data_IF_912850616955
#
_entry.id   IF_912850616955
#
_cell.length_a   1.000
_cell.length_b   1.000
_cell.length_c   1.000
_cell.angle_alpha   90.00
_cell.angle_beta   90.00
_cell.angle_gamma   90.00
#
_symmetry.space_group_name_H-M   'P 1'
#
loop_
_entity.id
_entity.type
_entity.pdbx_description
1 polymer ?
#
# COMPACT_ATOMS: atom_id res chain seq x y z
N UNK A 1 14.28 31.13 -33.10
CA UNK A 1 15.74 31.03 -32.11
C UNK A 1 16.03 29.87 -32.20
N UNK A 2 17.36 29.53 -33.17
CA UNK A 2 18.16 28.07 -33.33
C UNK A 2 17.98 27.57 -31.88
N UNK A 3 17.58 26.56 -31.80
CA UNK A 3 17.97 25.62 -30.49
C UNK A 3 19.06 24.87 -30.55
N UNK A 4 20.00 25.49 -29.61
CA UNK A 4 21.51 24.79 -29.41
C UNK A 4 21.15 23.53 -28.63
N UNK A 5 22.07 22.48 -29.24
CA UNK A 5 22.02 21.15 -28.49
C UNK A 5 23.06 21.28 -27.18
N UNK A 6 22.42 20.91 -25.93
CA UNK A 6 23.62 20.49 -24.86
C UNK A 6 24.87 20.01 -25.19
N UNK A 7 26.14 20.17 -25.39
CA UNK A 7 27.30 19.12 -25.92
C UNK A 7 27.51 18.37 -24.73
N UNK A 8 27.89 17.17 -24.87
CA UNK A 8 28.38 15.94 -24.00
C UNK A 8 29.27 16.51 -22.87
N UNK A 9 29.93 17.01 -23.63
CA UNK A 9 31.10 17.64 -22.18
C UNK A 9 30.84 18.31 -21.13
N UNK A 10 29.34 19.44 -21.68
CA UNK A 10 29.39 19.93 -20.66
C UNK A 10 27.95 20.15 -19.89
N UNK A 11 27.54 18.84 -20.39
CA UNK A 11 26.69 17.96 -19.87
C UNK A 11 26.99 17.23 -18.49
N UNK A 12 28.13 16.49 -18.74
CA UNK A 12 29.21 15.82 -17.92
C UNK A 12 29.58 16.58 -17.05
N UNK A 13 30.43 17.64 -17.64
CA UNK A 13 31.55 18.34 -16.79
C UNK A 13 30.89 19.60 -15.87
N UNK A 14 29.92 20.20 -16.73
CA UNK A 14 29.42 21.48 -15.93
C UNK A 14 28.29 21.54 -15.29
N UNK A 15 26.98 20.65 -15.67
CA UNK A 15 25.51 20.91 -15.69
C UNK A 15 25.11 19.52 -14.69
N UNK A 16 25.38 18.07 -14.57
CA UNK A 16 24.59 16.98 -14.09
C UNK A 16 25.77 17.36 -12.79
N UNK A 17 27.25 17.57 -12.50
CA UNK A 17 27.65 17.24 -10.85
C UNK A 17 27.05 18.54 -10.27
N UNK A 18 26.61 19.65 -10.34
CA UNK A 18 26.13 20.27 -10.19
C UNK A 18 24.47 20.84 -9.57
N UNK A 19 23.86 19.60 -10.71
CA UNK A 19 22.37 19.71 -10.37
C UNK A 19 21.98 19.17 -9.11
N UNK A 20 20.83 19.66 -8.48
CA UNK A 20 20.32 18.94 -7.62
C UNK A 20 19.90 17.37 -8.02
N UNK A 21 20.32 16.16 -6.84
CA UNK A 21 19.80 14.90 -7.15
C UNK A 21 18.98 14.68 -7.51
N UNK A 22 17.65 15.00 -7.14
CA UNK A 22 16.60 14.61 -7.83
C UNK A 22 16.06 14.67 -8.93
N UNK A 23 16.59 16.21 -9.13
CA UNK A 23 16.22 16.50 -10.54
C UNK A 23 16.81 16.09 -11.53
N UNK A 24 18.39 15.42 -11.19
CA UNK A 24 19.19 14.21 -12.23
C UNK A 24 17.93 12.99 -12.11
N UNK A 25 17.99 12.79 -11.17
CA UNK A 25 16.75 11.37 -11.30
C UNK A 25 15.62 11.70 -12.19
N UNK A 26 14.73 12.88 -12.03
CA UNK A 26 13.65 13.01 -12.92
C UNK A 26 14.07 13.32 -14.53
N UNK A 27 15.45 13.82 -14.65
CA UNK A 27 15.70 13.81 -16.00
C UNK A 27 16.21 12.32 -16.95
N UNK A 28 17.08 12.00 -15.87
CA UNK A 28 17.60 10.16 -15.86
C UNK A 28 16.61 9.22 -16.48
N UNK A 29 15.15 9.35 -15.98
CA UNK A 29 13.84 8.65 -15.69
C UNK A 29 13.24 8.67 -16.90
N UNK A 30 13.39 10.14 -17.84
CA UNK A 30 12.79 10.48 -18.75
C UNK A 30 13.89 10.28 -20.05
N UNK A 31 14.83 10.76 -19.90
CA UNK A 31 15.59 10.46 -21.20
C UNK A 31 16.85 9.82 -21.20
N UNK A 32 16.76 8.11 -21.23
CA UNK A 32 17.87 7.32 -22.02
C UNK A 32 18.91 7.56 -22.52
N UNK A 33 19.09 8.67 -23.17
CA UNK A 33 20.65 9.02 -23.39
C UNK A 33 21.67 9.59 -22.36
N UNK A 34 20.89 10.25 -21.26
CA UNK A 34 21.46 10.71 -19.85
C UNK A 34 21.93 10.08 -19.09
N UNK A 35 20.67 8.86 -18.53
CA UNK A 35 20.50 8.45 -17.64
C UNK A 35 22.27 7.34 -17.96
N UNK A 36 22.51 7.17 -19.14
CA UNK A 36 23.96 6.05 -19.24
C UNK A 36 24.99 6.67 -18.59
N UNK A 37 24.82 8.34 -19.12
CA UNK A 37 25.87 9.25 -17.99
C UNK A 37 26.09 9.17 -17.37
N UNK A 38 24.64 9.27 -16.69
CA UNK A 38 24.43 9.66 -15.14
C UNK A 38 24.91 8.39 -14.49
N UNK A 39 24.70 7.38 -14.75
CA UNK A 39 25.41 6.36 -13.66
C UNK A 39 27.35 6.01 -14.24
N UNK A 40 27.88 6.84 -14.95
CA UNK A 40 29.01 7.45 -14.24
C UNK A 40 29.01 8.54 -14.16
N UNK A 41 28.70 9.17 -13.09
CA UNK A 41 28.97 10.70 -12.34
C UNK A 41 28.39 10.55 -10.91
N UNK A 42 29.32 10.77 -10.23
CA UNK A 42 29.36 11.21 -8.98
C UNK A 42 27.90 11.87 -8.56
N UNK A 43 27.36 11.27 -7.78
CA UNK A 43 26.17 12.09 -6.96
C UNK A 43 26.35 12.60 -5.48
N UNK A 44 26.11 13.92 -5.08
CA UNK A 44 26.40 14.26 -4.05
C UNK A 44 24.98 14.43 -3.38
N UNK A 45 24.95 13.64 -2.35
CA UNK A 45 23.57 13.89 -1.59
C UNK A 45 23.54 14.06 -0.27
N UNK A 46 22.56 15.01 0.38
CA UNK A 46 23.26 15.61 1.55
C UNK A 46 22.68 14.62 2.82
N UNK A 47 21.34 14.66 2.47
CA UNK A 47 21.29 13.21 3.36
C UNK A 47 20.38 12.03 2.96
N UNK A 48 20.39 10.89 3.19
CA UNK A 48 20.28 9.95 2.41
C UNK A 48 19.48 8.40 3.72
N UNK A 49 18.41 8.61 3.34
CA UNK A 49 17.74 7.53 4.57
C UNK A 49 16.79 6.00 3.88
N UNK A 50 17.60 4.69 4.20
CA UNK A 50 16.48 3.81 3.60
C UNK A 50 15.40 3.66 4.54
N UNK A 51 13.85 2.75 4.37
CA UNK A 51 13.06 2.20 5.37
C UNK A 51 12.96 0.91 4.19
N UNK A 52 11.89 0.36 4.66
CA UNK A 52 11.25 -0.97 4.42
C UNK A 52 10.83 -0.53 3.18
N UNK A 53 9.81 0.47 2.64
CA UNK A 53 8.98 0.78 2.01
C UNK A 53 9.59 2.02 1.46
N UNK A 54 10.45 2.52 1.36
CA UNK A 54 10.73 3.91 1.22
C UNK A 54 11.74 4.50 1.27
N UNK A 55 12.42 5.26 0.07
CA UNK A 55 14.01 5.52 0.50
C UNK A 55 13.65 7.36 -0.22
N UNK A 56 14.38 8.27 0.82
CA UNK A 56 14.54 9.40 0.78
C UNK A 56 16.02 9.47 0.60
N UNK A 57 16.01 10.60 -0.20
CA UNK A 57 17.18 11.71 -0.38
C UNK A 57 16.76 12.97 -0.35
N UNK A 58 17.02 13.81 0.12
CA UNK A 58 17.55 15.04 0.54
C UNK A 58 15.78 15.23 1.45
N UNK A 59 15.48 16.24 1.28
CA UNK A 59 13.34 16.01 1.14
C UNK A 59 12.67 15.52 0.40
N UNK A 60 13.06 14.93 -0.70
CA UNK A 60 12.52 13.80 -1.49
C UNK A 60 12.14 12.38 -1.19
N UNK A 61 11.16 12.11 -1.15
CA UNK A 61 10.41 10.38 -0.76
C UNK A 61 10.00 9.59 -1.57
N UNK A 62 11.25 8.53 -2.13
CA UNK A 62 10.77 7.60 -3.56
C UNK A 62 9.48 6.61 -2.58
N UNK A 63 8.65 6.11 -2.80
CA UNK A 63 8.16 5.14 -2.60
C UNK A 63 7.43 4.39 -3.36
N UNK A 64 7.11 2.92 -3.28
CA UNK A 64 6.70 1.74 -4.48
C UNK A 64 5.12 1.54 -3.47
N UNK A 65 4.26 1.54 -4.41
CA UNK A 65 2.93 1.36 -3.80
C UNK A 65 1.94 0.46 -4.77
N UNK A 66 1.27 -0.56 -4.84
CA UNK A 66 0.35 -1.30 -5.18
C UNK A 66 -1.07 0.06 -5.89
N UNK A 67 -1.02 0.35 -6.87
CA UNK A 67 -2.74 0.94 -7.35
C UNK A 67 -3.38 -0.23 -7.40
N UNK A 68 -4.98 -0.30 -6.84
CA UNK A 68 -5.86 -0.98 -6.86
C UNK A 68 -6.77 -0.32 -8.07
N UNK A 69 -7.12 -0.60 -8.70
CA UNK A 69 -8.26 -0.13 -10.23
C UNK A 69 -9.06 -1.44 -10.53
N UNK A 70 -9.92 -1.04 -10.05
CA UNK A 70 -11.28 -1.88 -10.00
C UNK A 70 -12.26 -1.52 -11.50
N UNK A 71 -11.69 -1.53 -12.25
CA UNK A 71 -11.79 -1.04 -13.31
C UNK A 71 -13.70 -0.15 -13.55
N UNK A 72 -15.10 -1.06 -14.21
CA UNK A 72 -15.85 -0.39 -13.94
C UNK A 72 -16.57 -0.57 -13.03
N UNK A 73 -16.09 -1.65 -11.61
CA UNK A 73 -16.56 -1.67 -10.33
C UNK A 73 -16.63 -0.68 -9.42
N UNK A 74 -17.44 -0.25 -8.79
CA UNK A 74 -16.97 0.55 -7.73
C UNK A 74 -15.84 0.20 -6.98
N UNK A 75 -14.79 1.06 -6.94
CA UNK A 75 -13.48 0.82 -5.80
C UNK A 75 -14.17 0.93 -4.31
N UNK A 76 -13.71 0.25 -3.44
CA UNK A 76 -14.04 0.05 -1.91
C UNK A 76 -13.20 1.47 -1.58
N UNK A 77 -13.89 2.43 -0.33
CA UNK A 77 -13.61 3.71 -0.04
C UNK A 77 -12.16 3.81 0.87
N UNK A 78 -11.89 2.43 1.60
CA UNK A 78 -10.48 2.23 2.12
C UNK A 78 -9.69 2.04 0.99
N UNK A 79 -10.05 1.38 -0.36
CA UNK A 79 -9.06 1.20 -1.81
C UNK A 79 -9.00 2.66 -1.92
N UNK A 80 -9.85 3.41 -2.18
CA UNK A 80 -9.71 4.81 -2.58
C UNK A 80 -8.97 5.84 -1.91
N UNK A 81 -8.89 5.98 -1.02
CA UNK A 81 -8.25 6.39 0.63
C UNK A 81 -6.63 5.91 0.04
N UNK A 82 -6.29 4.69 -0.17
CA UNK A 82 -4.69 4.34 -0.04
C UNK A 82 -4.07 4.78 -1.45
N UNK A 83 -4.94 4.64 -2.53
CA UNK A 83 -4.92 4.67 -3.80
C UNK A 83 -4.77 6.43 -3.70
N UNK A 84 -5.21 7.21 -3.03
CA UNK A 84 -4.75 8.74 -3.22
C UNK A 84 -3.22 8.74 -2.42
N UNK A 85 -3.46 8.07 -1.50
CA UNK A 85 -1.71 7.89 -0.70
C UNK A 85 -0.35 7.34 -1.45
N UNK A 86 -0.86 7.01 -2.76
CA UNK A 86 -0.12 6.44 -3.69
C UNK A 86 -0.18 4.37 -3.83
N UNK A 87 -1.17 4.25 -3.07
CA UNK A 87 -1.47 3.01 -3.20
C UNK A 87 -0.66 1.94 -2.26
N UNK A 88 -1.26 0.82 -1.82
CA UNK A 88 -0.60 -0.04 -0.49
C UNK A 88 0.34 -0.16 -1.09
N UNK A 89 1.72 -0.06 0.68
CA UNK A 89 2.96 -1.07 0.42
C UNK A 89 3.12 -2.12 0.41
N UNK A 90 2.11 -3.14 0.66
CA UNK A 90 1.93 -4.49 0.85
C UNK A 90 1.78 -4.88 -0.59
N UNK A 91 2.12 -6.10 -0.75
CA UNK A 91 2.07 -7.18 -1.91
C UNK A 91 0.62 -7.71 -1.46
N UNK A 92 -0.16 -7.42 -2.96
CA UNK A 92 -1.52 -8.11 -2.89
C UNK A 92 -1.78 -8.90 -3.87
N UNK A 93 -2.54 -10.43 -3.23
CA UNK A 93 -3.05 -11.44 -4.29
C UNK A 93 -4.15 -11.07 -4.98
N UNK A 94 -4.12 -11.90 -5.82
CA UNK A 94 -4.90 -12.15 -7.33
C UNK A 94 -6.49 -11.68 -6.73
N UNK A 95 -7.03 -12.21 -5.57
CA UNK A 95 -8.55 -11.48 -4.84
C UNK A 95 -8.02 -10.62 -4.36
N UNK A 96 -6.99 -9.40 -3.91
CA UNK A 96 -7.14 -7.84 -3.44
C UNK A 96 -7.01 -8.06 -2.25
N UNK A 97 -5.74 -9.30 -2.14
CA UNK A 97 -6.07 -9.74 -0.33
C UNK A 97 -4.57 -9.38 -0.02
N UNK A 98 -4.18 -8.50 1.57
CA UNK A 98 -2.68 -8.10 1.42
C UNK A 98 -1.81 -9.29 1.60
N UNK A 99 -0.87 -9.54 1.43
CA UNK A 99 0.11 -10.95 1.66
C UNK A 99 1.49 -10.47 1.85
N UNK A 100 2.22 -11.22 2.52
CA UNK A 100 3.71 -10.54 2.89
C UNK A 100 4.39 -11.97 2.29
N UNK A 101 4.38 -12.33 1.39
CA UNK A 101 5.31 -13.50 0.32
C UNK A 101 6.82 -12.69 0.27
N UNK A 102 7.79 -13.50 1.75
CA UNK A 102 9.43 -13.38 1.04
C UNK A 102 9.70 -11.89 1.91
N UNK A 103 8.44 -11.34 2.60
CA UNK A 103 9.52 -9.92 4.10
C UNK A 103 10.34 -10.63 4.27
N UNK A 104 10.71 -12.06 4.37
CA UNK A 104 12.30 -12.20 5.12
C UNK A 104 13.00 -13.11 3.87
N UNK A 105 12.54 -13.01 2.32
CA UNK A 105 13.43 -13.80 1.53
C UNK A 105 14.09 -12.36 0.69
N UNK A 106 15.43 -12.94 1.38
CA UNK A 106 16.60 -11.53 0.89
C UNK A 106 17.35 -12.43 -0.77
N UNK A 107 17.36 -12.15 -1.71
CA UNK A 107 17.51 -12.61 -3.37
C UNK A 107 18.67 -11.90 -3.55
N UNK A 108 19.64 -12.44 -4.27
CA UNK A 108 21.11 -12.29 -4.57
C UNK A 108 21.29 -10.93 -4.96
N UNK A 109 21.74 -9.95 -4.40
CA UNK A 109 21.43 -8.45 -5.23
C UNK A 109 20.87 -7.56 -4.32
N UNK A 110 20.31 -8.03 -3.52
CA UNK A 110 19.26 -7.41 -2.41
C UNK A 110 20.21 -6.87 -1.20
N UNK A 111 20.03 -5.74 -0.98
CA UNK A 111 20.08 -5.01 0.33
C UNK A 111 19.36 -4.99 1.35
N UNK A 112 19.71 -5.90 2.57
CA UNK A 112 19.02 -6.26 3.46
C UNK A 112 19.38 -5.24 4.77
N UNK A 113 17.77 -4.29 4.43
CA UNK A 113 17.68 -3.51 5.38
C UNK A 113 16.65 -3.63 6.67
N UNK A 114 16.56 -5.04 7.04
CA UNK A 114 15.70 -5.60 8.20
C UNK A 114 16.62 -5.48 9.45
N UNK A 115 15.63 -5.03 10.24
CA UNK A 115 15.94 -4.68 11.64
C UNK A 115 15.45 -5.90 12.41
N UNK A 116 14.58 -6.56 11.77
CA UNK A 116 14.24 -7.56 12.70
C UNK A 116 13.58 -8.51 11.79
N UNK A 117 13.30 -10.12 11.93
CA UNK A 117 12.62 -11.18 11.22
C UNK A 117 11.37 -11.11 11.61
N UNK A 118 10.75 -10.88 10.61
CA UNK A 118 9.10 -10.96 10.87
C UNK A 118 8.49 -11.86 11.01
N UNK A 119 7.50 -12.91 11.59
CA UNK A 119 7.49 -14.16 11.90
C UNK A 119 6.44 -14.18 10.34
N UNK A 120 6.99 -15.79 10.00
CA UNK A 120 5.73 -15.74 8.55
C UNK A 120 4.48 -16.17 9.38
N UNK A 121 3.52 -15.07 9.09
CA UNK A 121 2.38 -15.13 9.69
C UNK A 121 1.21 -15.50 8.58
N UNK A 122 1.12 -16.32 8.43
CA UNK A 122 0.18 -17.28 6.66
C UNK A 122 -1.10 -16.35 6.95
N UNK A 123 -1.14 -15.57 6.04
CA UNK A 123 -2.49 -14.67 5.90
C UNK A 123 -3.48 -15.20 5.45
N UNK A 124 -3.44 -16.67 5.98
CA UNK A 124 -4.73 -17.67 5.50
C UNK A 124 -4.67 -19.02 6.57
N UNK A 125 -4.16 -18.33 7.58
CA UNK A 125 -4.41 -19.54 8.98
C UNK A 125 -6.31 -19.62 8.97
N UNK A 126 -6.48 -20.91 9.47
CA UNK A 126 -7.95 -21.16 9.70
C UNK A 126 -8.08 -20.20 11.21
N UNK A 127 -7.43 -19.76 11.88
CA UNK A 127 -7.85 -18.39 12.63
C UNK A 127 -8.00 -17.84 12.18
N UNK A 128 -7.30 -17.30 11.22
CA UNK A 128 -7.89 -15.76 10.60
C UNK A 128 -8.80 -15.63 9.72
N UNK A 129 -9.42 -17.06 9.24
CA UNK A 129 -10.21 -17.52 8.60
C UNK A 129 -11.87 -17.30 9.34
N UNK A 130 -11.57 -17.93 10.66
CA UNK A 130 -12.39 -18.17 12.09
C UNK A 130 -12.55 -16.20 11.84
N UNK A 131 -11.91 -15.68 12.31
CA UNK A 131 -11.77 -14.42 12.83
C UNK A 131 -12.96 -13.38 12.19
N UNK A 132 -12.39 -13.69 10.55
CA UNK A 132 -13.18 -13.18 9.04
C UNK A 132 -14.69 -13.19 9.59
N UNK A 133 -14.81 -14.74 9.02
CA UNK A 133 -16.51 -15.11 9.69
C UNK A 133 -17.24 -14.62 10.24
N UNK A 134 -16.21 -14.55 11.98
CA UNK A 134 -16.73 -13.60 13.11
C UNK A 134 -17.27 -12.56 12.94
N UNK A 135 -16.36 -11.62 12.03
CA UNK A 135 -16.25 -9.89 11.85
C UNK A 135 -17.37 -9.66 11.06
N UNK A 136 -17.61 -10.86 9.81
CA UNK A 136 -18.52 -10.97 8.64
C UNK A 136 -20.09 -10.98 8.94
N UNK A 137 -20.48 -11.94 10.42
CA UNK A 137 -21.20 -12.26 10.71
C UNK A 137 -21.75 -11.23 11.52
N UNK A 138 -20.87 -10.51 12.03
CA UNK A 138 -21.43 -9.04 13.05
C UNK A 138 -21.46 -7.77 12.32
N UNK A 139 -20.81 -7.73 11.09
CA UNK A 139 -21.52 -6.87 10.19
C UNK A 139 -22.84 -7.04 9.47
N UNK A 140 -22.81 -8.18 9.12
CA UNK A 140 -24.37 -8.29 8.43
C UNK A 140 -25.41 -8.14 9.77
N UNK A 141 -25.16 -8.99 10.96
CA UNK A 141 -26.28 -8.49 12.29
C UNK A 141 -26.67 -6.89 12.15
N UNK A 142 -24.99 -5.92 11.79
CA UNK A 142 -25.46 -4.58 12.87
C UNK A 142 -25.92 -4.10 11.39
N UNK A 143 -25.97 -4.55 9.79
CA UNK A 143 -26.09 -3.41 8.82
C UNK A 143 -28.14 -4.33 8.38
N UNK A 144 -28.03 -4.84 8.51
CA UNK A 144 -29.69 -5.90 9.12
C UNK A 144 -30.42 -4.68 10.36
N UNK A 145 -30.07 -4.64 11.10
CA UNK A 145 -30.43 -3.72 12.34
C UNK A 145 -30.50 -2.30 11.56
N UNK A 146 -29.75 -1.74 11.00
CA UNK A 146 -29.56 -0.58 10.32
C UNK A 146 -30.97 -0.16 9.25
N UNK A 147 -31.03 -1.62 8.72
CA UNK A 147 -31.79 -1.42 7.32
C UNK A 147 -33.11 -1.80 8.32
N UNK A 148 -34.09 -2.05 9.48
CA UNK A 148 -35.24 -2.78 10.08
C UNK A 148 -34.95 -3.88 9.49
N UNK A 149 -34.38 -5.01 9.14
CA UNK A 149 -34.13 -6.20 8.62
C UNK A 149 -34.01 -6.88 10.00
N UNK A 150 -34.75 -8.48 10.00
CA UNK A 150 -34.19 -9.58 10.58
C UNK A 150 -33.13 -9.99 9.88
N UNK A 151 -32.03 -10.20 10.97
CA UNK A 151 -31.13 -10.78 10.15
C UNK A 151 -30.79 -12.76 10.38
N UNK A 152 -30.37 -12.92 9.43
CA UNK A 152 -30.97 -14.39 9.29
C UNK A 152 -29.49 -15.18 9.01
N UNK A 153 -28.90 -16.16 9.93
CA UNK A 153 -28.06 -16.36 9.68
C UNK A 153 -27.73 -16.90 8.29
N UNK A 154 -26.91 -16.78 7.45
CA UNK A 154 -26.66 -18.33 6.27
C UNK A 154 -25.65 -19.03 6.72
N UNK A 155 -25.34 -19.96 5.35
CA UNK A 155 -24.39 -21.13 5.78
C UNK A 155 -23.10 -20.51 5.83
N UNK A 156 -22.45 -19.31 5.67
CA UNK A 156 -20.92 -18.78 5.20
C UNK A 156 -20.91 -18.74 6.77
N UNK A 157 -21.68 -18.19 7.93
CA UNK A 157 -21.49 -17.53 9.07
C UNK A 157 -22.02 -18.45 10.31
N UNK A 158 -22.95 -19.53 9.94
CA UNK A 158 -23.62 -20.37 10.68
C UNK A 158 -22.33 -21.22 11.50
N UNK A 159 -21.17 -21.31 11.26
CA UNK A 159 -20.00 -21.85 11.77
C UNK A 159 -19.34 -20.59 12.81
N UNK A 160 -19.39 -19.72 12.66
CA UNK A 160 -18.74 -18.56 13.65
C UNK A 160 -19.19 -18.95 14.90
N UNK A 161 -18.33 -19.49 15.43
CA UNK A 161 -18.37 -19.64 17.14
C UNK A 161 -19.37 -18.52 17.93
N UNK A 162 -20.41 -18.87 18.37
CA UNK A 162 -21.41 -17.75 18.52
C UNK A 162 -21.17 -17.66 20.41
N UNK A 163 -21.01 -15.97 21.01
CA UNK A 163 -21.35 -15.88 21.98
C UNK A 163 -20.39 -15.88 23.05
N UNK A 164 -18.57 -16.04 22.08
CA UNK A 164 -17.52 -15.79 23.10
C UNK A 164 -17.42 -14.16 23.32
N UNK A 165 -16.46 -14.09 23.97
CA UNK A 165 -15.66 -12.63 24.29
C UNK A 165 -15.24 -11.44 23.57
N UNK A 166 -14.52 -11.93 22.38
CA UNK A 166 -14.36 -11.69 21.58
C UNK A 166 -15.45 -11.09 20.20
N UNK A 167 -16.50 -11.63 19.89
CA UNK A 167 -17.55 -11.27 19.69
C UNK A 167 -18.18 -10.10 20.12
N UNK A 168 -18.35 -9.79 21.32
CA UNK A 168 -18.67 -8.99 22.17
C UNK A 168 -18.05 -7.41 22.01
N UNK A 169 -16.46 -7.57 22.05
CA UNK A 169 -15.56 -7.13 21.91
C UNK A 169 -15.59 -6.01 20.31
N UNK A 170 -15.67 -7.28 19.36
CA UNK A 170 -15.84 -6.59 17.82
C UNK A 170 -17.10 -5.79 17.51
N UNK A 171 -18.73 -6.57 18.52
CA UNK A 171 -19.76 -5.79 17.76
C UNK A 171 -19.45 -4.30 18.50
N UNK A 172 -18.52 -4.27 20.62
CA UNK A 172 -19.11 -3.38 20.61
C UNK A 172 -18.25 -2.13 19.76
N UNK A 173 -16.93 -2.47 19.39
CA UNK A 173 -16.28 -1.51 18.25
C UNK A 173 -16.47 -1.16 17.13
N UNK A 174 -17.31 -2.32 16.51
CA UNK A 174 -18.18 -1.93 15.13
C UNK A 174 -19.28 -0.92 15.07
N UNK A 175 -20.07 -1.13 16.36
CA UNK A 175 -20.93 -0.08 16.25
C UNK A 175 -20.93 0.85 17.05
N UNK A 176 -19.78 1.55 17.55
CA UNK A 176 -19.25 2.65 17.85
C UNK A 176 -18.63 3.34 16.24
N UNK A 177 -17.80 2.62 15.56
CA UNK A 177 -17.62 2.87 13.85
C UNK A 177 -18.81 3.03 13.21
N UNK A 178 -19.51 2.51 13.62
CA UNK A 178 -20.78 2.62 12.35
C UNK A 178 -22.12 3.63 13.14
N UNK A 179 -22.10 4.46 14.16
CA UNK A 179 -22.65 4.97 15.09
C UNK A 179 -21.79 6.68 14.30
N UNK A 180 -21.24 6.44 13.75
CA UNK A 180 -20.84 7.61 13.37
C UNK A 180 -20.67 8.29 11.74
N UNK A 181 -21.52 7.37 10.80
CA UNK A 181 -21.41 7.54 9.86
C UNK A 181 -23.20 7.49 9.57
N UNK A 182 -23.63 8.57 8.24
CA UNK A 182 -25.00 8.70 7.92
C UNK A 182 -25.45 7.50 7.02
N UNK A 183 -26.88 7.03 7.25
CA UNK A 183 -27.74 5.91 6.84
C UNK A 183 -27.59 6.12 5.25
N UNK A 184 -27.89 7.54 4.67
CA UNK A 184 -27.34 7.32 3.64
C UNK A 184 -26.49 7.26 2.53
N UNK A 185 -25.07 6.54 3.44
CA UNK A 185 -24.21 5.81 2.56
C UNK A 185 -24.31 4.56 2.43
N UNK A 186 -25.20 3.57 3.04
CA UNK A 186 -25.52 2.13 2.70
C UNK A 186 -26.42 2.01 1.16
N UNK A 187 -27.58 3.23 1.00
CA UNK A 187 -28.41 2.63 0.17
C UNK A 187 -27.80 3.25 -1.32
N UNK A 188 -26.63 3.77 -1.14
CA UNK A 188 -25.35 4.13 -2.54
C UNK A 188 -25.20 2.57 -3.37
#
# INVERSE_FOLDING_TARGET
MPVIPVQYESLKVSILPYMEPNTRFQISSRMPSISALESRIPLSIENLTFSSIDTKVNEASYKLGVYRDHGRNETPPDVLEMNQWGGSSDDINQYGLIIHPGENNVLPGDFDLRRQVLEDVPANTEGQERHLVQELRVLKMILAERLNQEYIEDDETRNAGVGGPVNVMMETSYRRMTLNRPIEFIES
#
